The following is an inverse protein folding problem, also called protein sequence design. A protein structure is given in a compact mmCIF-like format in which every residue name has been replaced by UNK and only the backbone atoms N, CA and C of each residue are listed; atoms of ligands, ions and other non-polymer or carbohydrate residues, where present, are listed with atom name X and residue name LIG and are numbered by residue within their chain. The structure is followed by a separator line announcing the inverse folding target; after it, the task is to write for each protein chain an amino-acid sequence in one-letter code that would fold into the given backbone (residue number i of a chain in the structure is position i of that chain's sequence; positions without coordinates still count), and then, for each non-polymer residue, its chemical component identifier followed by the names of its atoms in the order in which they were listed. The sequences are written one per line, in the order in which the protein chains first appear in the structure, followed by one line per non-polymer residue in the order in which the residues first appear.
data_IF_125886514039
#
_entry.id   IF_125886514039
#
_cell.length_a   1.000
_cell.length_b   1.000
_cell.length_c   1.000
_cell.angle_alpha   90.00
_cell.angle_beta   90.00
_cell.angle_gamma   90.00
#
_symmetry.space_group_name_H-M   'P 1'
#
loop_
_entity.id
_entity.type
_entity.pdbx_description
1 polymer ?
#
# COMPACT_ATOMS: atom_id res chain seq x y z
N UNK A 1 7.70 -8.57 7.33
CA UNK A 1 6.48 -8.59 6.26
C UNK A 1 7.01 -9.07 5.12
N UNK A 2 6.61 -10.00 4.81
CA UNK A 2 6.73 -10.75 3.10
C UNK A 2 6.56 -9.56 1.97
N UNK A 3 6.52 -9.46 0.82
CA UNK A 3 6.18 -8.72 -0.27
C UNK A 3 4.98 -9.11 -0.17
N UNK A 4 4.52 -10.37 -0.37
CA UNK A 4 2.68 -11.08 -0.79
C UNK A 4 1.93 -10.50 0.24
N UNK A 5 2.54 -10.55 2.21
CA UNK A 5 1.56 -9.68 2.49
C UNK A 5 1.42 -8.55 2.67
N UNK A 6 2.25 -7.54 2.15
CA UNK A 6 2.40 -6.55 2.06
C UNK A 6 1.46 -5.96 0.23
N UNK A 7 1.33 -6.55 -0.56
CA UNK A 7 0.43 -6.40 -1.21
C UNK A 7 -1.01 -6.75 -0.97
N UNK A 8 -0.83 -8.09 -0.42
CA UNK A 8 -3.03 -8.53 0.26
C UNK A 8 -3.50 -7.09 0.91
N UNK A 9 -2.23 -6.44 2.21
CA UNK A 9 -2.83 -5.44 3.15
C UNK A 9 -2.89 -4.14 2.38
N UNK A 10 -2.03 -3.85 0.76
CA UNK A 10 -2.20 -2.94 -0.09
C UNK A 10 -3.66 -2.68 -0.49
N UNK A 11 -4.12 -4.11 -1.28
CA UNK A 11 -4.93 -4.26 -1.79
C UNK A 11 -6.28 -4.09 -0.53
N UNK A 12 -6.81 -4.42 0.62
CA UNK A 12 -7.76 -4.53 1.26
C UNK A 12 -7.58 -2.87 1.72
N UNK A 13 -6.61 -2.48 1.94
CA UNK A 13 -7.06 -1.13 2.19
C UNK A 13 -7.68 -0.12 1.35
N UNK A 14 -7.17 -0.48 0.15
CA UNK A 14 -7.99 0.12 -1.30
C UNK A 14 -9.18 -0.28 -1.72
N UNK A 15 -9.94 -1.10 -1.14
CA UNK A 15 -11.08 -2.26 -1.31
C UNK A 15 -11.86 -1.59 -0.34
N UNK A 16 -11.41 -1.13 0.99
CA UNK A 16 -12.30 -0.46 2.03
C UNK A 16 -12.61 0.87 1.73
N UNK A 17 -11.89 1.45 0.58
CA UNK A 17 -12.18 3.05 0.07
C UNK A 17 -12.98 2.95 -1.22
N UNK A 18 -13.85 4.24 -1.11
CA UNK A 18 -14.64 4.70 -2.26
C UNK A 18 -14.08 5.48 -3.27
N UNK A 19 -12.93 5.79 -2.75
CA UNK A 19 -12.51 6.99 -3.78
C UNK A 19 -10.63 6.40 -3.47
N UNK A 20 -10.19 7.09 -4.92
CA UNK A 20 -8.51 6.68 -4.87
C UNK A 20 -8.01 7.26 -3.31
N UNK A 21 -7.13 6.35 -3.29
CA UNK A 21 -5.86 6.92 -2.23
C UNK A 21 -4.58 7.31 -2.87
N UNK A 22 -4.20 7.93 -2.22
CA UNK A 22 -2.79 8.72 -2.20
C UNK A 22 -1.22 7.11 -1.82
N UNK A 23 -0.39 7.69 -2.35
CA UNK A 23 0.69 6.54 -1.73
C UNK A 23 1.00 7.23 -0.53
N UNK A 24 1.02 8.78 0.08
CA UNK A 24 1.72 8.71 1.19
C UNK A 24 0.69 8.27 2.39
N UNK A 25 -0.98 8.21 1.98
CA UNK A 25 -1.70 7.89 2.70
C UNK A 25 -1.48 6.57 3.06
N UNK A 26 -0.79 5.67 2.06
CA UNK A 26 -0.93 4.19 2.92
C UNK A 26 0.26 4.19 2.88
N UNK A 27 1.39 4.67 2.79
CA UNK A 27 2.74 4.94 3.47
C UNK A 27 2.64 5.13 4.72
N UNK A 28 1.79 6.08 5.08
CA UNK A 28 1.64 6.52 6.67
C UNK A 28 0.82 4.98 7.59
N UNK A 29 -0.15 4.44 6.92
CA UNK A 29 -0.95 3.75 7.61
C UNK A 29 0.27 2.18 7.94
N UNK A 30 0.96 1.77 6.82
CA UNK A 30 1.46 1.04 6.51
C UNK A 30 2.99 0.89 7.80
N UNK A 31 2.83 2.09 7.58
CA UNK A 31 4.13 2.64 8.49
C UNK A 31 5.72 2.59 7.31
N UNK A 32 5.55 2.30 6.31
CA UNK A 32 6.58 2.59 5.16
C UNK A 32 6.80 3.58 4.54
N UNK A 33 7.93 3.50 3.79
CA UNK A 33 7.85 5.34 2.81
C UNK A 33 7.22 4.58 1.41
N UNK A 34 6.96 5.98 1.15
CA UNK A 34 6.33 6.01 -0.35
C UNK A 34 7.07 4.93 -1.66
N UNK A 35 8.33 5.13 -1.19
CA UNK A 35 9.17 4.70 -2.68
C UNK A 35 8.61 3.24 -2.34
N UNK A 36 8.23 2.57 -0.83
CA UNK A 36 8.01 1.13 -1.06
C UNK A 36 6.78 0.77 -1.87
N UNK A 37 5.92 1.65 -1.51
CA UNK A 37 4.55 1.23 -2.00
C UNK A 37 4.89 1.62 -3.63
N UNK A 38 5.59 2.37 -4.11
CA UNK A 38 5.63 2.36 -5.77
C UNK A 38 6.35 1.06 -6.13
N UNK A 39 7.52 0.31 -5.40
CA UNK A 39 8.51 -0.47 -5.86
C UNK A 39 7.09 -1.70 -5.41
N UNK A 40 6.72 -1.77 -4.71
CA UNK A 40 5.32 -2.95 -4.55
C UNK A 40 4.82 -3.25 -5.42
N UNK A 41 3.81 -1.83 -5.81
CA UNK A 41 3.25 -2.00 -7.08
C UNK A 41 3.40 -2.32 -8.54
N UNK A 42 5.00 -1.83 -8.94
CA UNK A 42 5.77 -2.14 -9.85
C UNK A 42 6.48 -3.49 -10.17
N UNK A 43 6.58 -4.03 -8.74
CA UNK A 43 7.13 -5.65 -9.06
C UNK A 43 6.46 -6.16 -9.11
#
# INVERSE_FOLDING_TARGET
MSKSERLFELLTLMRAKRYAVTAKELAERMEVSERTIYRDIQS
#
